data_IF_197278159629
#
_entry.id   IF_197278159629
#
_cell.length_a   1.000
_cell.length_b   1.000
_cell.length_c   1.000
_cell.angle_alpha   90.00
_cell.angle_beta   90.00
_cell.angle_gamma   90.00
#
_symmetry.space_group_name_H-M   'P 1'
#
loop_
_entity.id
_entity.type
_entity.pdbx_description
1 polymer ?
#
# COMPACT_ATOMS: atom_id res chain seq x y z
N UNK A 1 31.34 -61.89 60.97
CA UNK A 1 31.18 -61.50 59.19
C UNK A 1 30.50 -60.46 58.72
N UNK A 2 31.31 -59.52 58.29
CA UNK A 2 31.51 -58.75 57.41
C UNK A 2 31.01 -58.15 56.04
N UNK A 3 29.75 -58.13 55.57
CA UNK A 3 29.34 -58.05 54.57
C UNK A 3 30.15 -57.35 53.94
N UNK A 4 30.69 -57.91 52.14
CA UNK A 4 31.38 -57.01 51.23
C UNK A 4 30.36 -56.07 50.72
N UNK A 5 30.56 -54.70 50.29
CA UNK A 5 29.60 -53.76 49.31
C UNK A 5 29.80 -54.11 47.91
N UNK A 6 28.53 -54.54 47.11
CA UNK A 6 28.80 -54.83 46.07
C UNK A 6 28.87 -53.45 44.77
N UNK A 7 30.27 -53.29 43.95
CA UNK A 7 29.95 -52.10 43.06
C UNK A 7 29.14 -51.59 42.34
N UNK A 8 28.66 -50.48 42.17
CA UNK A 8 27.31 -49.62 41.66
C UNK A 8 28.08 -49.73 40.08
N UNK A 9 27.63 -49.98 38.99
CA UNK A 9 27.74 -49.66 37.71
C UNK A 9 27.90 -48.32 37.46
N UNK A 10 28.80 -47.62 36.88
CA UNK A 10 28.80 -46.34 36.06
C UNK A 10 28.54 -46.53 34.77
N UNK A 11 28.13 -45.49 34.33
CA UNK A 11 28.14 -44.95 32.79
C UNK A 11 26.71 -45.64 32.04
N UNK A 12 25.42 -44.73 31.88
CA UNK A 12 25.05 -44.82 30.77
C UNK A 12 24.26 -43.12 30.99
N UNK A 13 25.20 -41.84 30.69
CA UNK A 13 24.09 -40.62 29.90
C UNK A 13 24.87 -39.94 28.66
N UNK A 14 25.47 -40.81 27.67
CA UNK A 14 26.36 -40.07 26.84
C UNK A 14 25.74 -39.84 25.45
N UNK A 15 24.84 -40.67 24.88
CA UNK A 15 24.21 -40.94 23.72
C UNK A 15 22.76 -39.96 23.75
N UNK A 16 22.00 -40.04 24.60
CA UNK A 16 20.89 -38.90 24.60
C UNK A 16 21.10 -37.21 24.27
N UNK A 17 21.85 -36.79 24.64
CA UNK A 17 22.56 -35.35 24.38
C UNK A 17 23.02 -34.98 23.16
N UNK A 18 23.66 -35.93 22.64
CA UNK A 18 24.22 -36.02 21.06
C UNK A 18 23.28 -35.86 20.22
N UNK A 19 21.77 -37.11 20.15
CA UNK A 19 20.41 -36.49 19.20
C UNK A 19 19.73 -35.74 19.37
N UNK A 20 19.77 -34.86 20.66
CA UNK A 20 19.71 -33.89 20.90
C UNK A 20 20.03 -32.68 20.19
N UNK A 21 21.73 -32.59 20.53
CA UNK A 21 22.28 -31.66 19.64
C UNK A 21 22.22 -31.50 18.54
N UNK A 22 22.62 -32.86 17.50
CA UNK A 22 22.62 -32.97 16.38
C UNK A 22 20.72 -32.79 15.49
N UNK A 23 19.61 -32.52 16.68
CA UNK A 23 18.51 -32.39 15.76
C UNK A 23 18.19 -30.76 16.27
N UNK A 24 18.64 -30.15 16.81
CA UNK A 24 18.75 -28.48 17.15
C UNK A 24 20.21 -28.07 15.79
N UNK A 25 20.67 -28.73 15.67
CA UNK A 25 21.82 -27.98 14.71
C UNK A 25 21.23 -28.32 12.93
N UNK A 26 20.65 -29.48 13.09
CA UNK A 26 20.03 -29.71 11.45
C UNK A 26 18.20 -28.47 11.43
N UNK A 27 17.71 -28.58 12.31
CA UNK A 27 16.57 -27.10 12.56
C UNK A 27 17.12 -25.75 12.14
N UNK A 28 18.48 -25.22 12.66
CA UNK A 28 18.94 -24.17 12.21
C UNK A 28 19.36 -24.30 10.73
N UNK A 29 20.23 -24.98 10.33
CA UNK A 29 20.66 -25.05 8.64
C UNK A 29 19.23 -25.09 7.80
N UNK A 30 18.26 -25.91 8.18
CA UNK A 30 17.22 -25.66 7.33
C UNK A 30 16.47 -24.68 7.23
N UNK A 31 16.19 -23.70 8.77
CA UNK A 31 15.90 -22.82 8.76
C UNK A 31 16.64 -21.49 7.78
N UNK A 32 18.37 -20.96 7.68
CA UNK A 32 19.04 -20.74 7.02
C UNK A 32 18.49 -20.45 5.44
N UNK A 33 18.38 -22.19 5.20
CA UNK A 33 18.25 -22.21 3.29
C UNK A 33 16.43 -21.50 2.84
N UNK A 34 16.03 -21.80 3.68
CA UNK A 34 14.24 -21.39 3.45
C UNK A 34 14.48 -20.11 3.53
N UNK A 35 15.32 -19.20 4.46
CA UNK A 35 15.36 -17.73 4.36
C UNK A 35 16.04 -17.11 3.46
N UNK A 36 16.95 -17.92 2.82
CA UNK A 36 17.90 -17.86 1.90
C UNK A 36 17.35 -17.88 0.14
N UNK A 37 16.44 -19.07 0.31
CA UNK A 37 15.45 -18.65 -1.16
C UNK A 37 14.24 -17.98 -1.21
N UNK A 38 13.87 -17.70 0.14
CA UNK A 38 12.30 -16.75 0.24
C UNK A 38 12.83 -15.00 -0.33
N UNK A 39 14.13 -14.89 0.39
CA UNK A 39 15.19 -13.62 -0.06
C UNK A 39 15.10 -13.83 -1.62
N UNK A 40 15.94 -14.78 -2.52
CA UNK A 40 16.33 -14.74 -3.61
C UNK A 40 14.78 -14.27 -4.44
N UNK A 41 13.74 -15.30 -4.18
CA UNK A 41 12.48 -15.04 -4.45
C UNK A 41 11.51 -13.85 -4.64
N UNK A 42 12.05 -13.46 -2.66
CA UNK A 42 11.48 -11.97 -2.50
C UNK A 42 12.31 -11.21 -4.31
N UNK A 43 13.43 -10.68 -4.30
CA UNK A 43 14.52 -10.23 -5.43
C UNK A 43 13.71 -10.56 -6.61
N UNK A 44 13.67 -11.49 -7.01
CA UNK A 44 12.79 -11.88 -8.61
C UNK A 44 11.80 -11.37 -8.75
N UNK A 45 10.53 -11.28 -7.94
CA UNK A 45 9.63 -11.05 -7.44
C UNK A 45 9.50 -9.30 -7.76
N UNK A 46 10.61 -8.57 -6.91
CA UNK A 46 10.89 -6.82 -6.85
C UNK A 46 11.29 -6.63 -8.51
N UNK A 47 12.32 -7.49 -8.83
CA UNK A 47 12.66 -7.45 -10.05
C UNK A 47 11.91 -6.88 -11.45
N UNK A 48 10.69 -8.44 -10.99
CA UNK A 48 9.76 -7.99 -11.82
C UNK A 48 8.90 -7.01 -11.94
N UNK A 49 8.68 -6.56 -10.75
CA UNK A 49 8.03 -5.57 -10.12
C UNK A 49 8.20 -4.02 -11.03
N UNK A 50 9.32 -3.88 -11.18
CA UNK A 50 10.50 -3.18 -11.67
C UNK A 50 10.01 -3.41 -13.31
N UNK A 51 10.34 -4.54 -13.84
CA UNK A 51 10.29 -4.47 -15.10
C UNK A 51 9.25 -4.18 -15.54
N UNK A 52 7.84 -4.69 -15.09
CA UNK A 52 6.18 -4.26 -15.45
C UNK A 52 6.31 -2.52 -14.91
N UNK A 53 6.64 -1.92 -14.18
CA UNK A 53 6.39 -0.49 -14.31
C UNK A 53 7.48 -0.03 -15.62
N UNK A 54 8.14 -0.30 -15.61
CA UNK A 54 8.89 0.31 -17.38
C UNK A 54 8.33 0.13 -18.09
N UNK A 55 7.58 -1.19 -18.37
CA UNK A 55 6.66 -1.40 -19.64
C UNK A 55 5.28 -0.56 -19.16
N UNK A 56 4.63 -0.02 -18.24
CA UNK A 56 3.64 0.64 -17.67
C UNK A 56 2.43 -0.18 -17.23
N UNK A 57 2.32 -1.18 -16.98
CA UNK A 57 1.82 -2.14 -16.28
C UNK A 57 2.05 -2.41 -14.73
N UNK A 58 1.11 -1.18 -14.49
CA UNK A 58 1.09 -0.44 -12.94
C UNK A 58 0.21 -1.84 -12.18
N UNK A 59 -0.89 -2.49 -12.75
CA UNK A 59 -1.74 -3.21 -11.87
C UNK A 59 -0.80 -4.45 -12.18
N UNK A 60 -0.08 -4.88 -12.35
CA UNK A 60 0.99 -6.12 -12.82
C UNK A 60 2.11 -5.56 -12.00
N UNK A 61 2.69 -4.56 -11.59
CA UNK A 61 3.54 -4.26 -10.98
C UNK A 61 3.47 -3.98 -9.13
N UNK A 62 2.22 -4.33 -9.28
CA UNK A 62 1.67 -3.56 -7.85
C UNK A 62 1.62 -5.02 -7.59
N UNK A 63 1.13 -6.17 -7.76
CA UNK A 63 1.50 -7.08 -7.45
C UNK A 63 2.39 -8.38 -7.18
N UNK A 64 3.41 -7.46 -8.07
CA UNK A 64 4.62 -8.33 -7.56
C UNK A 64 5.29 -7.83 -6.80
N UNK A 65 5.47 -6.15 -6.20
CA UNK A 65 5.87 -5.96 -5.30
C UNK A 65 5.25 -6.35 -3.75
N UNK A 66 4.08 -6.65 -3.61
CA UNK A 66 3.12 -7.52 -2.58
C UNK A 66 4.18 -8.59 -2.73
N UNK A 67 4.26 -9.70 -3.80
CA UNK A 67 4.32 -10.40 -3.60
C UNK A 67 5.67 -10.76 -3.28
N UNK A 68 6.86 -10.06 -3.50
CA UNK A 68 8.08 -9.86 -3.22
C UNK A 68 7.79 -8.98 -1.66
N UNK A 69 7.07 -8.39 -0.95
CA UNK A 69 7.13 -7.40 0.21
C UNK A 69 6.64 -9.07 1.52
N UNK A 70 5.50 -9.37 0.54
CA UNK A 70 4.98 -10.72 1.29
C UNK A 70 6.08 -12.11 1.81
N UNK A 71 7.08 -11.97 1.07
CA UNK A 71 7.74 -13.44 0.71
C UNK A 71 9.55 -12.92 1.45
N UNK A 72 9.27 -11.45 1.12
CA UNK A 72 10.60 -11.06 2.74
C UNK A 72 10.46 -9.62 2.82
N UNK A 73 9.47 -9.78 3.81
CA UNK A 73 9.43 -8.14 4.02
C UNK A 73 10.70 -6.83 4.71
N UNK A 74 10.54 -6.00 3.62
CA UNK A 74 11.97 -5.56 3.59
C UNK A 74 10.94 -3.19 2.98
N UNK A 75 11.17 -2.57 3.86
CA UNK A 75 10.66 -1.23 4.10
C UNK A 75 10.76 -0.54 2.74
N UNK A 76 11.85 -0.64 1.92
CA UNK A 76 12.15 -0.16 0.83
C UNK A 76 11.29 -0.57 -0.14
N UNK A 77 10.45 -1.80 -0.02
CA UNK A 77 9.83 -2.34 -0.93
C UNK A 77 8.61 -1.44 -1.36
N UNK A 78 7.59 -0.88 0.41
CA UNK A 78 6.59 -0.32 0.71
C UNK A 78 6.81 0.90 -0.38
N UNK A 79 7.49 1.67 0.09
CA UNK A 79 8.37 3.31 -0.86
C UNK A 79 7.70 2.51 -2.38
N UNK A 80 7.93 1.35 -3.06
CA UNK A 80 7.70 1.41 -4.35
C UNK A 80 6.48 0.98 -4.68
N UNK A 81 5.45 0.42 -3.41
CA UNK A 81 4.13 -0.12 -3.85
C UNK A 81 3.75 0.94 -3.91
N UNK A 82 3.84 2.25 -2.63
CA UNK A 82 3.03 3.56 -2.31
C UNK A 82 3.34 4.36 -3.90
N UNK A 83 4.32 4.37 -4.38
CA UNK A 83 4.71 5.05 -4.83
C UNK A 83 3.52 4.90 -6.52
N UNK A 84 3.43 2.92 -6.89
CA UNK A 84 2.51 2.57 -8.21
C UNK A 84 1.32 2.77 -7.61
N UNK A 85 0.75 2.75 -6.42
CA UNK A 85 -0.36 3.27 -5.67
C UNK A 85 -0.81 4.93 -6.19
N UNK A 86 0.19 5.42 -5.85
CA UNK A 86 -0.59 6.85 -5.94
C UNK A 86 -0.41 7.29 -7.61
N UNK A 87 0.12 6.35 -8.58
CA UNK A 87 0.20 6.52 -10.28
C UNK A 87 -1.13 5.90 -10.66
N UNK A 88 -1.50 4.87 -9.73
CA UNK A 88 -2.94 4.30 -10.08
C UNK A 88 -3.90 5.35 -9.28
N UNK A 89 -3.54 6.19 -9.00
CA UNK A 89 -5.11 6.61 -7.98
C UNK A 89 -5.48 6.51 -7.47
N UNK A 90 -4.70 5.80 -6.35
CA UNK A 90 -5.18 5.01 -5.30
C UNK A 90 -4.89 5.85 -3.95
N UNK A 91 -5.10 6.77 -3.73
CA UNK A 91 -4.46 7.45 -2.65
C UNK A 91 -4.51 6.99 -1.42
N UNK A 92 -5.82 6.55 -1.09
CA UNK A 92 -5.92 6.01 0.33
C UNK A 92 -4.74 4.89 0.36
N UNK A 93 -4.36 4.12 -0.66
CA UNK A 93 -3.82 2.84 -0.58
C UNK A 93 -2.31 3.14 -0.49
N UNK A 94 -2.13 4.29 -0.74
CA UNK A 94 -1.00 4.82 -0.82
C UNK A 94 -0.43 5.60 0.15
N UNK A 95 -1.58 6.28 0.57
CA UNK A 95 -1.24 6.58 2.15
C UNK A 95 -0.98 5.62 3.42
N UNK A 96 -1.76 4.65 3.48
CA UNK A 96 -2.07 3.72 4.27
C UNK A 96 -0.01 2.92 4.34
N UNK A 97 0.30 2.56 3.04
CA UNK A 97 1.49 2.22 2.78
C UNK A 97 2.47 2.77 2.98
N UNK A 98 2.65 3.75 2.58
CA UNK A 98 3.94 4.56 3.05
C UNK A 98 3.99 5.30 4.29
N UNK A 99 2.85 5.03 5.37
CA UNK A 99 2.62 5.94 6.59
C UNK A 99 3.27 3.89 7.32
N UNK A 100 2.84 3.02 6.70
CA UNK A 100 3.88 1.78 6.97
C UNK A 100 5.30 1.91 6.79
N UNK A 101 5.87 2.25 5.36
CA UNK A 101 6.97 2.31 4.77
C UNK A 101 7.54 3.55 6.13
N UNK A 102 7.26 4.48 6.42
CA UNK A 102 8.01 5.68 7.71
C UNK A 102 7.89 5.03 9.07
N UNK A 103 7.40 4.18 9.36
CA UNK A 103 7.15 3.81 10.56
C UNK A 103 7.94 1.89 11.02
N UNK A 104 7.94 1.11 9.42
CA UNK A 104 9.25 0.16 9.14
C UNK A 104 10.22 0.88 8.85
N UNK A 105 10.95 1.84 8.08
CA UNK A 105 11.71 2.17 7.71
C UNK A 105 13.16 2.21 9.28
N UNK A 106 14.19 1.03 9.32
CA UNK A 106 15.54 1.47 9.97
C UNK A 106 16.36 1.86 9.79
N UNK A 107 17.56 1.60 10.44
CA UNK A 107 18.39 2.19 10.13
C UNK A 107 18.97 1.88 8.84
N UNK A 108 18.66 0.86 7.73
CA UNK A 108 19.35 0.52 6.46
C UNK A 108 18.66 1.51 5.24
N UNK A 109 17.90 2.20 5.73
CA UNK A 109 16.80 2.83 4.59
C UNK A 109 17.71 4.60 4.33
N UNK A 110 17.43 5.21 3.60
CA UNK A 110 18.18 6.60 3.08
C UNK A 110 17.49 7.48 3.93
N UNK A 111 17.82 8.47 4.92
CA UNK A 111 16.99 9.22 5.70
C UNK A 111 16.80 10.56 4.53
N UNK A 112 17.19 10.39 3.19
CA UNK A 112 16.40 11.32 2.54
C UNK A 112 14.81 10.65 1.72
N UNK A 113 15.36 9.31 1.55
CA UNK A 113 13.92 8.07 0.83
C UNK A 113 12.95 8.43 2.19
N UNK A 114 13.27 8.70 3.47
CA UNK A 114 12.36 8.62 4.29
C UNK A 114 11.76 10.13 4.92
N UNK A 115 12.17 11.13 4.61
CA UNK A 115 12.14 12.48 4.55
C UNK A 115 10.99 12.59 3.47
N UNK A 116 11.48 12.15 2.24
CA UNK A 116 10.84 12.35 0.78
C UNK A 116 9.31 11.56 1.12
N UNK A 117 9.26 10.78 2.15
CA UNK A 117 7.95 9.70 1.80
C UNK A 117 7.36 10.43 2.63
N UNK A 118 7.86 10.99 4.24
CA UNK A 118 6.81 11.82 4.47
C UNK A 118 6.62 13.21 4.63
N UNK A 119 7.23 13.23 3.46
CA UNK A 119 6.53 14.89 2.68
C UNK A 119 5.42 14.20 1.95
N UNK A 120 5.63 12.79 0.93
CA UNK A 120 4.52 12.62 0.51
C UNK A 120 3.09 12.29 1.44
N UNK A 121 3.46 11.77 2.19
CA UNK A 121 2.42 11.68 3.55
C UNK A 121 1.60 12.42 3.88
N UNK A 122 2.14 13.73 4.15
CA UNK A 122 1.20 14.85 4.68
C UNK A 122 1.11 15.81 3.04
N UNK A 123 1.61 15.65 2.21
CA UNK A 123 0.52 16.38 0.82
C UNK A 123 -0.86 15.32 0.45
N UNK A 124 -0.47 13.93 0.49
CA UNK A 124 -1.24 13.21 0.38
C UNK A 124 -2.53 13.72 1.16
N UNK A 125 -2.14 13.07 2.88
CA UNK A 125 -2.93 13.51 3.95
C UNK A 125 -3.99 15.05 3.91
N UNK A 126 -3.09 15.98 3.01
CA UNK A 126 -3.82 17.27 2.80
C UNK A 126 -4.82 17.40 1.61
N UNK A 127 -4.70 16.31 0.82
CA UNK A 127 -5.74 16.08 -0.28
C UNK A 127 -6.64 15.45 -0.08
N UNK A 128 -6.89 14.34 1.31
CA UNK A 128 -7.88 13.69 1.89
C UNK A 128 -9.42 14.33 1.94
N UNK A 129 -10.02 14.08 1.77
CA UNK A 129 -11.83 14.61 2.30
C UNK A 129 -12.55 13.95 3.05
N UNK A 130 -13.41 14.26 4.00
CA UNK A 130 -13.92 13.41 4.67
C UNK A 130 -15.84 13.41 4.49
N UNK A 131 -16.38 12.71 4.85
CA UNK A 131 -17.28 12.59 5.13
C UNK A 131 -18.28 12.15 6.79
N UNK A 132 -18.52 13.15 7.05
CA UNK A 132 -19.41 12.89 7.88
C UNK A 132 -21.05 12.49 7.85
N UNK A 133 -21.69 10.87 7.98
CA UNK A 133 -22.53 10.83 7.70
C UNK A 133 -23.31 10.71 9.29
N UNK A 134 -24.61 11.39 9.38
CA UNK A 134 -25.64 11.12 10.30
C UNK A 134 -26.59 10.37 9.99
N UNK A 135 -27.20 9.79 10.27
CA UNK A 135 -28.12 8.53 9.69
C UNK A 135 -29.17 8.91 11.25
N UNK A 136 -31.03 8.67 10.87
CA UNK A 136 -31.85 9.02 11.77
C UNK A 136 -31.75 7.73 12.30
N UNK A 137 -31.86 6.84 11.74
CA UNK A 137 -32.01 5.83 12.05
C UNK A 137 -30.61 4.81 12.70
N UNK A 138 -30.41 4.34 13.58
CA UNK A 138 -29.22 3.34 13.98
C UNK A 138 -29.41 2.01 13.11
N UNK A 139 -28.49 1.28 12.38
CA UNK A 139 -28.61 0.10 11.68
C UNK A 139 -28.79 0.04 10.67
N UNK A 140 -28.35 1.23 10.06
CA UNK A 140 -28.70 1.37 8.71
C UNK A 140 -27.18 1.11 8.30
N UNK A 141 -27.27 0.26 6.87
CA UNK A 141 -25.77 0.15 5.87
C UNK A 141 -26.23 1.59 4.97
N UNK A 142 -24.62 2.16 4.85
CA UNK A 142 -23.84 3.08 4.51
C UNK A 142 -22.98 2.69 3.51
N UNK A 143 -23.13 3.27 2.22
CA UNK A 143 -22.36 3.33 1.24
C UNK A 143 -22.47 4.58 0.19
N UNK A 144 -20.86 4.70 -0.03
CA UNK A 144 -20.48 5.52 -0.59
C UNK A 144 -19.82 5.73 -2.00
N UNK A 145 -20.11 5.95 -2.64
CA UNK A 145 -19.50 5.54 -4.68
C UNK A 145 -19.76 4.60 -4.50
N UNK A 146 -20.32 3.77 -4.21
CA UNK A 146 -21.15 2.17 -3.81
C UNK A 146 -19.70 1.43 -3.13
N UNK A 147 -18.67 2.06 -2.43
CA UNK A 147 -18.48 1.27 -1.66
C UNK A 147 -18.51 1.23 -0.26
N UNK A 148 -18.67 -0.10 0.82
CA UNK A 148 -19.49 -0.25 1.99
C UNK A 148 -18.47 0.79 2.99
N UNK A 149 -19.31 1.85 3.38
CA UNK A 149 -18.85 2.70 4.53
C UNK A 149 -19.00 2.14 5.87
N UNK A 150 -20.36 1.02 6.07
CA UNK A 150 -20.60 0.27 7.41
C UNK A 150 -21.96 0.88 7.82
N UNK A 151 -22.13 0.82 9.22
CA UNK A 151 -23.43 0.72 9.98
C UNK A 151 -23.57 2.06 10.77
N UNK A 152 -24.54 2.78 10.48
CA UNK A 152 -25.32 4.12 11.28
C UNK A 152 -25.10 3.28 13.12
N UNK A 153 -24.46 4.45 13.68
CA UNK A 153 -23.60 5.42 13.50
C UNK A 153 -22.18 5.21 13.06
N UNK A 154 -21.51 5.64 12.32
CA UNK A 154 -20.13 5.57 11.98
C UNK A 154 -19.25 5.86 12.92
N UNK A 155 -18.40 5.76 13.17
CA UNK A 155 -17.46 6.20 14.52
C UNK A 155 -16.08 7.12 14.52
N UNK A 156 -16.09 7.28 12.89
CA UNK A 156 -15.27 8.23 13.03
C UNK A 156 -15.60 8.48 11.16
N UNK A 157 -15.30 9.96 10.90
CA UNK A 157 -15.63 10.18 9.29
C UNK A 157 -15.27 9.32 8.62
N UNK A 158 -15.51 9.24 7.16
CA UNK A 158 -15.25 8.07 6.50
C UNK A 158 -14.61 9.12 4.88
N UNK A 159 -13.52 8.49 4.65
CA UNK A 159 -12.80 9.32 3.92
C UNK A 159 -13.70 9.54 2.31
N UNK A 160 -13.81 10.53 1.78
CA UNK A 160 -14.45 10.51 0.45
C UNK A 160 -13.48 11.25 -0.73
N UNK A 161 -13.54 11.07 -2.12
CA UNK A 161 -12.99 11.73 -2.67
C UNK A 161 -13.47 13.06 -3.34
N UNK A 162 -12.66 14.17 -3.46
CA UNK A 162 -13.47 15.68 -3.85
C UNK A 162 -13.98 15.52 -4.87
N UNK A 163 -15.17 15.95 -5.21
CA UNK A 163 -16.46 16.21 -6.02
C UNK A 163 -17.38 15.86 -5.95
N UNK A 164 -18.35 15.06 -6.72
CA UNK A 164 -19.94 15.09 -6.04
C UNK A 164 -20.03 13.46 -6.03
N UNK A 165 -20.28 13.22 -4.81
CA UNK A 165 -20.05 11.74 -4.37
C UNK A 165 -21.62 11.26 -4.04
N UNK A 166 -21.58 9.83 -4.27
CA UNK A 166 -23.10 9.36 -4.24
C UNK A 166 -23.03 8.29 -2.67
N UNK A 167 -24.03 9.25 -1.72
CA UNK A 167 -24.30 8.70 -0.49
C UNK A 167 -25.43 7.78 -0.26
N UNK A 168 -25.69 6.47 0.17
CA UNK A 168 -26.62 5.70 -0.42
C UNK A 168 -26.73 5.09 1.30
N UNK A 169 -27.84 4.94 1.74
CA UNK A 169 -28.21 5.00 2.73
C UNK A 169 -29.75 3.41 2.92
N UNK A 170 -29.33 2.15 3.31
CA UNK A 170 -30.66 1.19 3.39
C UNK A 170 -30.73 0.95 5.11
N UNK A 171 -32.15 0.48 5.36
CA UNK A 171 -32.59 0.03 6.19
C UNK A 171 -34.05 -0.97 5.69
N UNK A 172 -34.30 -1.80 6.38
CA UNK A 172 -35.38 -3.02 6.21
C UNK A 172 -36.57 -2.27 6.99
N UNK A 173 -37.61 -2.00 6.06
CA UNK A 173 -38.44 -1.12 6.51
C UNK A 173 -38.56 -0.01 5.90
N UNK A 174 -37.38 0.63 5.79
CA UNK A 174 -37.09 1.88 5.11
C UNK A 174 -37.11 2.31 3.78
N UNK A 175 -37.76 3.68 3.20
CA UNK A 175 -37.31 3.69 1.49
C UNK A 175 -35.68 4.31 1.44
N UNK A 176 -35.15 3.37 0.56
CA UNK A 176 -33.36 4.14 0.13
C UNK A 176 -33.14 5.47 -0.11
N UNK A 177 -32.39 5.97 1.12
CA UNK A 177 -32.41 7.05 0.60
C UNK A 177 -30.65 7.62 -0.41
N UNK A 178 -30.77 7.88 -1.41
CA UNK A 178 -29.76 8.59 -2.05
C UNK A 178 -29.20 9.74 -2.14
N UNK A 179 -28.43 10.53 -1.85
CA UNK A 179 -28.15 11.94 -1.71
C UNK A 179 -26.69 11.66 -2.56
N UNK A 180 -26.68 12.63 -3.61
CA UNK A 180 -25.41 13.47 -4.17
C UNK A 180 -24.66 14.43 -2.84
N UNK A 181 -23.78 14.32 -2.91
CA UNK A 181 -23.17 15.45 -1.75
C UNK A 181 -21.91 16.13 -2.29
N UNK A 182 -21.64 17.04 -2.13
CA UNK A 182 -20.83 17.55 -2.82
C UNK A 182 -19.49 17.74 -1.41
N UNK A 183 -18.03 17.64 -2.43
CA UNK A 183 -17.21 17.14 -0.75
C UNK A 183 -15.94 18.15 -1.78
N UNK A 184 -15.74 19.26 -0.86
CA UNK A 184 -15.29 20.21 -1.54
C UNK A 184 -13.63 19.47 -0.94
N UNK A 185 -12.64 19.56 -1.41
CA UNK A 185 -11.08 18.92 -1.19
C UNK A 185 -10.63 19.41 0.18
N UNK A 186 -9.79 18.66 0.91
CA UNK A 186 -9.20 19.38 2.28
C UNK A 186 -10.34 19.81 3.33
N UNK A 187 -11.24 19.31 3.65
CA UNK A 187 -12.22 19.61 4.84
C UNK A 187 -13.44 18.24 4.74
N UNK A 188 -13.88 18.55 5.73
CA UNK A 188 -14.58 17.46 6.50
C UNK A 188 -16.58 17.95 6.24
N UNK A 189 -16.96 17.43 5.09
CA UNK A 189 -18.51 17.56 4.99
C UNK A 189 -19.61 17.02 5.86
N UNK A 190 -20.05 17.51 6.54
CA UNK A 190 -21.16 16.94 7.41
C UNK A 190 -22.55 16.86 6.46
N UNK A 191 -23.07 15.42 6.92
CA UNK A 191 -24.60 15.18 5.98
C UNK A 191 -25.51 14.83 6.96
N UNK A 192 -26.71 15.38 7.03
CA UNK A 192 -28.18 14.14 8.06
C UNK A 192 -28.59 13.71 6.92
N UNK A 193 -28.68 12.33 6.60
CA UNK A 193 -29.92 11.67 6.28
C UNK A 193 -31.01 10.99 6.84
N UNK A 194 -31.99 11.70 7.04
CA UNK A 194 -33.31 10.67 7.63
C UNK A 194 -34.39 9.79 6.56
N UNK A 195 -34.61 8.93 6.82
CA UNK A 195 -35.26 7.32 6.53
C UNK A 195 -36.28 7.95 6.69
N UNK A 196 -37.00 7.54 5.51
CA UNK A 196 -38.93 7.41 5.87
C UNK A 196 -39.18 5.96 5.91
N UNK A 197 -39.98 5.20 6.74
CA UNK A 197 -40.84 4.04 6.44
C UNK A 197 -41.56 3.98 5.50
N UNK A 198 -40.71 3.01 5.05
CA UNK A 198 -42.04 2.15 3.81
C UNK A 198 -42.89 2.26 3.99
N UNK A 199 -44.15 2.49 3.07
CA UNK A 199 -45.61 2.31 3.28
C UNK A 199 -45.60 1.30 2.46
N UNK A 200 -46.18 0.13 3.02
CA UNK A 200 -46.58 -1.44 1.96
C UNK A 200 -48.10 -0.37 2.08
N UNK A 201 -47.99 -0.41 0.70
CA UNK A 201 -49.65 -0.33 -0.07
C UNK A 201 -50.23 -1.18 -0.12
N UNK A 202 -51.43 -1.63 0.07
CA UNK A 202 -51.88 -2.49 -0.02
C UNK A 202 -52.54 -2.45 -1.37
N UNK A 203 -52.38 -3.17 -2.23
CA UNK A 203 -52.69 -2.89 -3.78
C UNK A 203 -54.43 -3.40 -3.81
N UNK A 204 -55.03 -2.40 -3.60
CA UNK A 204 -56.49 -2.72 -4.14
C UNK A 204 -56.39 -2.09 -5.71
N UNK A 205 -56.49 -2.79 -6.50
CA UNK A 205 -56.75 -2.91 -7.70
C UNK A 205 -57.96 -1.84 -8.25
N UNK A 206 -57.78 -0.42 -9.21
CA UNK A 206 -58.65 -0.27 -10.52
C UNK A 206 -57.76 0.93 -10.95
N UNK A 207 -57.83 0.62 -12.43
CA UNK A 207 -58.05 0.81 -13.86
C UNK A 207 -57.18 2.42 -13.50
N UNK A 208 -56.40 2.69 -14.64
CA UNK A 208 -56.90 3.44 -15.54
C UNK A 208 -56.33 5.01 -15.86
N UNK A 209 -55.41 5.40 -16.82
CA UNK A 209 -55.54 7.15 -17.09
C UNK A 209 -53.97 7.23 -17.95
N UNK A 210 -53.72 6.99 -19.13
CA UNK A 210 -52.91 7.48 -20.02
C UNK A 210 -52.48 9.16 -20.06
N UNK A 211 -51.50 9.60 -20.19
CA UNK A 211 -51.01 10.78 -21.04
C UNK A 211 -49.90 11.23 -20.37
N UNK A 212 -49.12 11.62 -21.55
CA UNK A 212 -48.59 12.90 -22.20
C UNK A 212 -46.66 13.30 -21.61
N UNK A 213 -46.12 12.68 -22.51
CA UNK A 213 -44.95 12.98 -22.90
C UNK A 213 -43.71 14.75 -21.86
N UNK A 214 -42.87 14.23 -22.41
CA UNK A 214 -42.04 15.25 -22.45
C UNK A 214 -40.68 15.96 -21.44
N UNK A 215 -39.14 15.45 -22.05
CA UNK A 215 -38.21 16.65 -22.10
C UNK A 215 -37.09 16.09 -22.37
N UNK A 216 -36.28 16.11 -23.55
CA UNK A 216 -34.97 16.25 -23.35
C UNK A 216 -33.84 17.30 -22.26
N UNK A 217 -32.99 17.03 -22.11
CA UNK A 217 -32.00 17.90 -21.10
C UNK A 217 -30.24 17.21 -21.14
N UNK A 218 -30.26 17.30 -22.53
CA UNK A 218 -28.27 17.14 -22.08
C UNK A 218 -27.91 18.28 -21.09
N UNK A 219 -26.57 17.71 -20.25
CA UNK A 219 -26.15 18.42 -19.59
C UNK A 219 -23.97 18.29 -20.37
N UNK A 220 -23.86 19.11 -20.94
CA UNK A 220 -22.38 18.94 -21.35
C UNK A 220 -21.24 19.23 -19.79
N UNK A 221 -20.85 18.10 -19.77
CA UNK A 221 -19.63 17.91 -18.65
C UNK A 221 -18.83 19.14 -18.73
N UNK A 222 -18.21 20.01 -18.03
CA UNK A 222 -17.38 20.94 -17.66
C UNK A 222 -15.76 20.02 -17.88
N UNK A 223 -14.95 21.01 -18.15
CA UNK A 223 -13.59 20.38 -18.55
C UNK A 223 -12.80 20.57 -17.27
N UNK A 224 -12.95 19.34 -16.48
CA UNK A 224 -11.56 18.92 -15.85
C UNK A 224 -10.16 19.02 -16.05
N UNK A 225 -9.82 21.12 -15.86
CA UNK A 225 -8.33 20.87 -15.83
C UNK A 225 -8.08 21.13 -14.95
N UNK A 226 -6.73 20.39 -14.63
CA UNK A 226 -6.59 19.92 -13.09
C UNK A 226 -5.45 19.03 -12.78
N UNK A 227 -5.14 18.54 -13.34
CA UNK A 227 -3.67 17.16 -12.97
C UNK A 227 -2.81 18.01 -12.64
N UNK A 228 -2.73 18.58 -11.48
CA UNK A 228 -0.99 18.54 -10.66
C UNK A 228 -0.04 17.85 -11.17
N UNK A 229 0.75 18.53 -12.52
CA UNK A 229 1.87 18.09 -12.86
C UNK A 229 3.18 17.97 -11.88
N UNK A 230 3.17 16.97 -11.38
CA UNK A 230 4.22 16.78 -10.78
C UNK A 230 4.80 15.46 -10.71
N UNK A 231 4.34 14.39 -11.28
CA UNK A 231 5.08 13.66 -12.02
C UNK A 231 6.18 13.22 -13.43
N UNK A 232 6.37 14.60 -13.71
CA UNK A 232 7.26 14.69 -14.94
C UNK A 232 8.56 14.65 -14.81
N UNK A 233 9.28 14.61 -13.68
CA UNK A 233 10.36 14.36 -13.62
C UNK A 233 10.71 12.93 -13.27
N UNK A 234 10.71 12.64 -14.37
CA UNK A 234 11.78 11.08 -14.25
C UNK A 234 13.42 10.39 -13.01
N UNK A 235 13.09 11.04 -11.98
CA UNK A 235 14.22 10.73 -11.39
C UNK A 235 13.91 9.89 -10.22
N UNK A 236 12.81 8.80 -9.96
CA UNK A 236 12.10 7.86 -9.00
C UNK A 236 12.96 6.35 -9.76
N UNK A 237 13.13 6.21 -10.26
CA UNK A 237 13.89 4.95 -11.15
C UNK A 237 15.11 5.00 -12.00
N UNK A 238 15.86 5.84 -11.41
CA UNK A 238 17.52 6.41 -11.36
C UNK A 238 18.45 5.58 -10.45
N UNK A 239 17.54 4.97 -9.38
CA UNK A 239 18.57 4.82 -7.84
C UNK A 239 18.56 3.13 -7.89
N UNK A 240 17.42 2.37 -8.33
CA UNK A 240 17.33 1.01 -8.15
C UNK A 240 17.98 0.38 -9.48
N UNK A 241 18.08 0.65 -10.34
CA UNK A 241 18.92 0.73 -12.07
C UNK A 241 20.20 0.86 -12.33
N UNK A 242 20.85 1.56 -11.30
CA UNK A 242 22.12 1.55 -11.54
C UNK A 242 23.03 1.14 -10.97
N UNK A 243 23.21 -0.40 -11.48
CA UNK A 243 24.05 -1.15 -11.50
C UNK A 243 23.55 -2.36 -12.73
N UNK A 244 23.66 -2.26 -14.05
CA UNK A 244 24.56 -3.07 -14.69
C UNK A 244 24.23 -2.05 -16.59
N UNK A 245 26.01 -2.27 -17.20
CA UNK A 245 26.03 -1.57 -18.20
C UNK A 245 26.01 -0.18 -18.37
N UNK A 246 27.49 -0.05 -18.66
CA UNK A 246 27.53 1.49 -18.43
C UNK A 246 26.86 1.77 -20.56
N UNK A 247 27.11 2.77 -20.87
CA UNK A 247 26.32 3.69 -21.88
C UNK A 247 26.43 5.13 -21.80
N UNK A 248 27.28 5.11 -21.73
CA UNK A 248 27.81 6.66 -22.39
C UNK A 248 27.55 7.43 -23.34
N UNK A 249 26.38 8.63 -23.16
CA UNK A 249 26.19 9.20 -24.83
C UNK A 249 26.47 10.81 -23.92
N UNK A 250 27.20 11.50 -24.78
CA UNK A 250 27.95 12.66 -24.39
C UNK A 250 26.72 14.07 -25.20
N UNK A 251 26.55 15.21 -24.38
CA UNK A 251 26.70 16.38 -25.27
C UNK A 251 27.03 17.17 -24.23
N UNK A 252 28.24 17.98 -23.67
CA UNK A 252 28.71 19.11 -24.40
C UNK A 252 28.20 20.69 -23.58
N UNK A 253 28.56 21.08 -22.39
CA UNK A 253 30.03 21.95 -22.57
C UNK A 253 30.73 22.42 -20.86
N UNK A 254 31.61 22.81 -21.26
CA UNK A 254 32.13 23.64 -20.14
C UNK A 254 34.01 22.88 -19.92
N UNK A 255 34.55 23.52 -20.87
CA UNK A 255 36.25 23.51 -21.09
C UNK A 255 36.97 23.28 -19.44
N UNK A 256 37.95 23.00 -19.16
CA UNK A 256 39.21 22.81 -18.30
C UNK A 256 39.74 21.93 -18.81
N UNK A 257 40.75 21.14 -19.20
CA UNK A 257 42.08 21.70 -19.46
C UNK A 257 42.77 20.73 -18.11
N UNK A 258 43.85 19.78 -18.12
CA UNK A 258 44.64 19.24 -19.59
C UNK A 258 45.35 18.13 -18.66
N UNK A 259 45.90 16.98 -19.28
CA UNK A 259 46.97 16.30 -19.06
C UNK A 259 47.45 15.93 -17.26
N UNK A 260 47.97 14.40 -17.22
CA UNK A 260 48.58 13.34 -18.12
C UNK A 260 49.22 12.06 -16.83
N UNK A 261 49.45 10.96 -17.13
CA UNK A 261 49.77 10.37 -16.82
C UNK A 261 49.90 9.85 -15.44
N UNK A 262 49.76 8.18 -15.62
CA UNK A 262 50.47 7.11 -15.03
C UNK A 262 50.55 6.81 -13.78
N UNK A 263 50.13 5.51 -13.93
CA UNK A 263 50.87 4.36 -13.19
C UNK A 263 50.06 3.68 -11.79
N UNK A 264 49.70 2.10 -11.81
CA UNK A 264 49.82 1.37 -10.51
C UNK A 264 49.16 1.11 -9.58
N UNK A 265 48.67 -0.31 -10.11
CA UNK A 265 48.25 -1.05 -8.84
C UNK A 265 48.28 -0.92 -7.18
N UNK A 266 47.45 -1.47 -6.86
CA UNK A 266 46.89 -2.25 -5.59
C UNK A 266 46.90 -1.07 -4.42
N UNK A 267 46.16 -1.35 -3.54
CA UNK A 267 45.87 -2.45 -2.09
C UNK A 267 44.68 -2.28 -1.39
N UNK A 268 44.37 -3.43 -0.74
CA UNK A 268 43.19 -3.12 -0.10
C UNK A 268 43.61 -2.24 1.38
N UNK A 269 43.07 -1.93 2.38
CA UNK A 269 43.29 -1.84 3.58
C UNK A 269 42.18 -1.32 4.41
N UNK A 270 42.25 -2.06 5.49
CA UNK A 270 41.01 -2.67 6.54
C UNK A 270 41.56 -1.44 7.68
N UNK A 271 40.57 -1.01 8.66
CA UNK A 271 40.40 -0.59 10.04
C UNK A 271 40.81 0.80 10.39
N UNK A 272 39.58 1.64 11.05
CA UNK A 272 40.11 2.35 12.53
C UNK A 272 39.34 3.88 11.90
N UNK A 273 38.27 4.34 13.32
CA UNK A 273 38.55 4.36 14.42
C UNK A 273 37.02 4.61 14.87
#
# INVERSE_FOLDING_TARGET
MLATPRPIPAALPCRLGFAVLLAVLFASAVQAKVSARDEREARRLFEQGVDLVNEGDLEGAIEKFWASYDRNPRAIVLFNIGAVQIELGNTEGALETLRRFVTEAGEDVDPGQLEQAQQVVRDLESQLTFLRVIVSEPGASITIDGRAAGTSPLLQPVHADPGVVEVRVRKEGFDEAVVMVPVPEARTTEITVTLVATQVAVVGGNGGGEGGAGGEGGGEEPPVDGTVEWWEEWWFWTAVGAVVAGVSLGAGLGAWAAEDDGGASATWSVWGR
#
